data_IF_611824574633
#
_entry.id   IF_611824574633
#
_cell.length_a   1.000
_cell.length_b   1.000
_cell.length_c   1.000
_cell.angle_alpha   90.00
_cell.angle_beta   90.00
_cell.angle_gamma   90.00
#
_symmetry.space_group_name_H-M   'P 1'
#
loop_
_entity.id
_entity.type
_entity.pdbx_description
1 polymer ?
#
# COMPACT_ATOMS: atom_id res chain seq x y z
N UNK A 1 3.64 -22.14 4.11
CA UNK A 1 3.34 -22.48 2.83
C UNK A 1 4.87 -20.84 2.52
N UNK A 2 5.27 -21.54 1.10
CA UNK A 2 6.00 -20.25 0.90
C UNK A 2 5.38 -18.74 0.77
N UNK A 3 6.26 -18.16 1.07
CA UNK A 3 5.62 -16.73 1.29
C UNK A 3 4.51 -16.21 0.36
N UNK A 4 5.42 -16.74 -1.11
CA UNK A 4 5.13 -16.15 -2.50
C UNK A 4 3.61 -16.60 -2.75
N UNK A 5 3.01 -18.07 -2.78
CA UNK A 5 1.89 -18.85 -2.32
C UNK A 5 1.22 -18.10 -1.85
N UNK A 6 1.46 -17.73 0.11
CA UNK A 6 0.04 -16.94 0.30
C UNK A 6 -0.40 -15.71 -0.31
N UNK A 7 0.44 -15.24 -1.04
CA UNK A 7 0.25 -13.66 -1.80
C UNK A 7 -0.64 -14.01 -2.98
N UNK A 8 0.06 -15.05 -3.79
CA UNK A 8 -1.04 -15.58 -5.09
C UNK A 8 -2.06 -15.95 -4.27
N UNK A 9 -2.24 -16.45 -3.64
CA UNK A 9 -3.82 -17.05 -3.07
C UNK A 9 -4.35 -15.68 -2.48
N UNK A 10 -3.88 -15.21 -1.90
CA UNK A 10 -4.76 -13.52 -1.27
C UNK A 10 -4.71 -12.58 -2.42
N UNK A 11 -3.98 -12.49 -3.07
CA UNK A 11 -4.65 -11.71 -4.54
C UNK A 11 -5.71 -12.43 -5.73
N UNK A 12 -5.48 -13.66 -5.98
CA UNK A 12 -6.73 -13.91 -6.35
C UNK A 12 -8.21 -14.17 -6.45
N UNK A 13 -7.68 -14.89 -4.88
CA UNK A 13 -9.15 -14.57 -4.02
C UNK A 13 -9.97 -13.30 -3.88
N UNK A 14 -8.94 -11.94 -3.67
CA UNK A 14 -9.37 -10.98 -3.95
C UNK A 14 -9.68 -10.19 -5.51
N UNK A 15 -9.14 -10.58 -6.24
CA UNK A 15 -9.40 -10.31 -7.60
C UNK A 15 -10.92 -10.89 -7.88
N UNK A 16 -10.83 -12.28 -7.42
CA UNK A 16 -12.23 -13.00 -8.15
C UNK A 16 -13.15 -12.24 -7.26
N UNK A 17 -13.17 -12.01 -6.19
CA UNK A 17 -13.89 -11.65 -5.36
C UNK A 17 -14.61 -10.05 -5.92
N UNK A 18 -13.56 -9.29 -6.12
CA UNK A 18 -13.65 -8.13 -7.17
C UNK A 18 -14.58 -7.86 -8.40
N UNK A 19 -14.23 -9.41 -9.01
CA UNK A 19 -15.16 -9.42 -10.39
C UNK A 19 -16.09 -9.85 -9.99
N UNK A 20 -16.76 -11.51 -9.52
CA UNK A 20 -18.00 -11.40 -8.88
C UNK A 20 -18.66 -10.06 -8.40
N UNK A 21 -18.28 -9.58 -7.86
CA UNK A 21 -18.76 -8.01 -7.09
C UNK A 21 -19.56 -7.37 -8.40
N UNK A 22 -18.40 -7.18 -9.24
CA UNK A 22 -18.44 -5.99 -10.30
C UNK A 22 -19.51 -6.71 -11.31
N UNK A 23 -19.70 -8.04 -11.62
CA UNK A 23 -20.64 -9.03 -12.68
C UNK A 23 -22.12 -9.05 -12.00
N UNK A 24 -21.98 -9.05 -10.50
CA UNK A 24 -23.65 -8.36 -9.66
C UNK A 24 -23.96 -7.48 -10.05
N UNK A 25 -23.09 -6.17 -10.12
CA UNK A 25 -23.52 -5.08 -10.24
C UNK A 25 -23.84 -4.36 -11.75
N UNK A 26 -23.50 -5.46 -12.67
CA UNK A 26 -23.39 -5.29 -13.97
C UNK A 26 -22.70 -4.35 -14.44
N UNK A 27 -21.46 -4.11 -13.75
CA UNK A 27 -20.81 -3.37 -14.38
C UNK A 27 -19.36 -3.77 -15.83
N UNK A 28 -19.95 -4.90 -15.60
CA UNK A 28 -19.55 -5.67 -17.36
C UNK A 28 -19.98 -5.18 -19.07
N UNK A 29 -21.27 -4.48 -18.38
CA UNK A 29 -22.36 -4.09 -19.32
C UNK A 29 -22.48 -2.51 -19.37
N UNK A 30 -21.50 -2.19 -18.65
CA UNK A 30 -20.98 -0.61 -18.76
C UNK A 30 -19.84 -0.35 -19.10
N UNK A 31 -19.02 -1.55 -19.33
CA UNK A 31 -17.33 -1.14 -20.06
C UNK A 31 -17.79 -0.90 -21.68
N UNK A 32 -17.98 0.19 -21.75
CA UNK A 32 -17.68 0.62 -23.06
C UNK A 32 -16.28 0.69 -23.59
N UNK A 33 -15.69 -0.61 -24.55
CA UNK A 33 -14.10 -0.62 -24.74
C UNK A 33 -13.77 0.94 -25.49
N UNK A 34 -14.79 1.84 -25.39
CA UNK A 34 -14.28 3.00 -26.02
C UNK A 34 -13.60 3.84 -25.13
N UNK A 35 -13.77 3.85 -23.37
CA UNK A 35 -13.69 4.55 -22.83
C UNK A 35 -12.59 3.87 -21.94
N UNK A 36 -11.23 2.85 -22.71
CA UNK A 36 -10.60 2.01 -22.21
C UNK A 36 -9.44 3.26 -22.82
N UNK A 37 -8.76 3.50 -22.30
CA UNK A 37 -7.45 4.20 -23.13
C UNK A 37 -6.36 3.42 -22.64
N UNK A 38 -5.62 3.15 -23.96
CA UNK A 38 -3.96 2.69 -23.68
C UNK A 38 -3.16 3.25 -21.88
N UNK A 39 -3.47 4.21 -21.72
CA UNK A 39 -3.23 4.98 -20.63
C UNK A 39 -3.97 4.58 -19.18
N UNK A 40 -5.20 4.01 -19.34
CA UNK A 40 -5.83 3.02 -18.01
C UNK A 40 -5.14 2.06 -18.44
N UNK A 41 -4.83 1.17 -18.97
CA UNK A 41 -4.60 -0.13 -18.93
C UNK A 41 -2.85 -0.34 -18.53
N UNK A 42 -1.92 0.68 -19.02
CA UNK A 42 -0.81 1.06 -19.04
C UNK A 42 -0.48 0.70 -17.02
N UNK A 43 -1.65 2.19 -17.08
CA UNK A 43 -1.47 2.47 -15.28
C UNK A 43 -1.83 0.99 -14.02
N UNK A 44 -3.15 0.31 -15.00
CA UNK A 44 -3.23 -0.63 -14.10
C UNK A 44 -2.19 -1.51 -14.26
N UNK A 45 -1.12 -2.14 -15.34
CA UNK A 45 -0.48 -2.91 -15.72
C UNK A 45 0.83 -2.83 -14.07
N UNK A 46 0.84 -1.26 -14.34
CA UNK A 46 1.75 -1.05 -13.42
C UNK A 46 1.36 -1.40 -11.72
N UNK A 47 0.43 -0.85 -11.62
CA UNK A 47 -0.07 -0.90 -10.21
C UNK A 47 0.24 -2.67 -10.05
N UNK A 48 -0.35 -3.36 -10.85
CA UNK A 48 -0.36 -5.07 -11.11
C UNK A 48 1.02 -5.07 -10.73
N UNK A 49 2.11 -5.71 -11.31
CA UNK A 49 3.57 -5.48 -11.71
C UNK A 49 4.24 -4.73 -10.22
N UNK A 50 4.42 -3.15 -9.95
CA UNK A 50 4.96 -2.73 -8.67
C UNK A 50 4.68 -2.34 -7.89
N UNK A 51 3.09 -2.80 -8.13
CA UNK A 51 2.16 -1.80 -6.12
C UNK A 51 1.87 -2.95 -5.58
N UNK A 52 1.61 -3.85 -6.65
CA UNK A 52 1.25 -5.61 -5.92
C UNK A 52 2.34 -6.59 -6.35
N UNK A 53 2.78 -6.98 -7.12
CA UNK A 53 3.50 -8.47 -7.17
C UNK A 53 5.04 -8.37 -6.28
N UNK A 54 5.84 -6.82 -6.83
CA UNK A 54 7.38 -6.61 -6.24
C UNK A 54 6.75 -6.25 -4.78
N UNK A 55 5.85 -5.19 -4.40
CA UNK A 55 5.07 -4.46 -3.42
C UNK A 55 4.84 -5.65 -1.97
N UNK A 56 3.74 -6.36 -2.23
CA UNK A 56 3.91 -7.35 -1.58
C UNK A 56 4.43 -8.53 -1.42
N UNK A 57 5.26 -9.03 -2.30
CA UNK A 57 6.61 -9.96 -2.35
C UNK A 57 7.89 -9.31 -1.49
N UNK A 58 8.55 -8.01 -1.52
CA UNK A 58 9.54 -7.29 -0.91
C UNK A 58 8.56 -6.96 0.73
N UNK A 59 7.54 -7.01 0.75
CA UNK A 59 6.78 -7.00 2.35
C UNK A 59 6.84 -8.22 3.17
N UNK A 60 6.15 -9.47 2.61
CA UNK A 60 6.36 -10.64 2.81
C UNK A 60 8.21 -11.06 3.13
N UNK A 61 9.00 -11.03 2.42
CA UNK A 61 10.35 -10.85 2.48
C UNK A 61 10.73 -10.45 3.54
N UNK A 62 10.83 -8.85 4.09
CA UNK A 62 10.60 -8.09 5.20
C UNK A 62 10.76 -9.05 6.62
N UNK A 63 9.31 -9.57 5.94
CA UNK A 63 8.92 -10.19 7.71
C UNK A 63 9.39 -11.21 8.10
N UNK A 64 9.92 -11.84 6.98
CA UNK A 64 10.87 -12.92 7.73
C UNK A 64 12.23 -12.27 8.25
N UNK A 65 12.22 -11.11 8.01
CA UNK A 65 13.88 -10.85 7.92
C UNK A 65 13.57 -9.85 9.22
N UNK A 66 13.29 -9.25 9.65
CA UNK A 66 12.64 -7.98 10.53
C UNK A 66 11.47 -7.76 11.48
N UNK A 67 11.19 -7.42 12.31
CA UNK A 67 9.96 -7.50 12.95
C UNK A 67 9.08 -7.07 12.56
N UNK A 68 7.89 -7.11 13.12
CA UNK A 68 6.68 -6.65 12.02
C UNK A 68 6.43 -5.56 12.38
N UNK A 69 6.86 -5.22 13.46
CA UNK A 69 6.81 -3.13 13.97
C UNK A 69 7.87 -2.50 12.99
N UNK A 70 9.23 -3.21 12.44
CA UNK A 70 10.01 -2.41 11.85
C UNK A 70 9.22 -2.61 10.34
N UNK A 71 8.85 -3.66 10.23
CA UNK A 71 8.17 -3.72 8.65
C UNK A 71 7.40 -2.56 8.70
N UNK A 72 6.21 -2.33 9.69
CA UNK A 72 5.12 -1.45 9.53
C UNK A 72 5.50 -0.06 9.57
N UNK A 73 6.56 0.47 10.25
CA UNK A 73 7.38 1.58 9.44
C UNK A 73 7.10 2.51 8.46
N UNK A 74 7.45 1.13 7.70
CA UNK A 74 7.11 2.27 5.60
C UNK A 74 5.69 2.31 5.70
N UNK A 75 4.68 2.22 6.31
CA UNK A 75 3.51 3.16 5.69
C UNK A 75 3.45 4.28 6.24
N UNK A 76 4.39 4.42 7.25
CA UNK A 76 4.84 6.45 7.71
C UNK A 76 5.61 6.88 6.45
N UNK A 77 5.90 6.51 5.83
CA UNK A 77 7.26 6.70 4.53
C UNK A 77 5.96 6.87 3.41
N UNK A 78 5.14 6.63 3.23
CA UNK A 78 4.14 6.64 2.28
C UNK A 78 3.94 8.04 2.06
N UNK A 79 3.68 8.78 3.09
CA UNK A 79 2.76 9.70 2.70
C UNK A 79 3.47 10.97 2.36
N UNK A 80 4.84 11.16 2.67
CA UNK A 80 6.20 12.04 2.34
C UNK A 80 6.43 10.99 0.90
N UNK A 81 6.67 10.14 -0.01
CA UNK A 81 7.07 9.89 -0.95
C UNK A 81 5.64 10.18 -2.24
N UNK A 82 4.69 9.81 -1.37
CA UNK A 82 2.93 10.36 -2.30
C UNK A 82 3.23 12.13 -2.48
N UNK A 83 3.39 12.29 -1.49
CA UNK A 83 3.29 14.24 -1.64
C UNK A 83 5.19 14.70 -2.43
N UNK A 84 5.84 14.49 -2.46
CA UNK A 84 6.71 14.08 -3.48
C UNK A 84 6.31 14.19 -4.75
N UNK A 85 6.32 12.51 -5.06
CA UNK A 85 6.06 12.25 -6.06
C UNK A 85 4.48 13.14 -6.70
N UNK A 86 3.67 13.35 -6.31
CA UNK A 86 2.79 14.70 -6.52
C UNK A 86 2.91 16.06 -6.73
N UNK A 87 4.03 16.46 -6.10
CA UNK A 87 4.77 17.86 -6.43
C UNK A 87 5.77 17.58 -7.48
N UNK A 88 6.56 16.49 -7.81
CA UNK A 88 7.78 16.20 -9.23
C UNK A 88 6.95 15.42 -9.94
N UNK A 89 5.92 14.93 -10.38
CA UNK A 89 5.70 14.08 -11.83
C UNK A 89 4.34 15.08 -11.94
N UNK A 90 3.20 15.25 -10.97
CA UNK A 90 2.08 15.51 -11.06
C UNK A 90 2.01 17.62 -10.97
N UNK A 91 3.04 17.73 -11.20
CA UNK A 91 3.34 19.47 -11.25
C UNK A 91 2.13 20.25 -9.97
N UNK A 92 2.10 18.98 -8.78
CA UNK A 92 1.05 19.53 -7.85
C UNK A 92 1.52 20.63 -7.01
N UNK A 93 0.85 21.88 -6.81
CA UNK A 93 1.56 22.93 -5.93
C UNK A 93 1.28 22.76 -4.69
N UNK A 94 2.56 22.83 -3.87
CA UNK A 94 2.48 22.46 -2.78
C UNK A 94 1.87 23.73 -1.77
N UNK A 95 0.41 24.42 -2.07
CA UNK A 95 0.38 25.32 -1.24
C UNK A 95 0.44 25.45 0.11
N UNK A 96 0.01 26.19 1.39
CA UNK A 96 -0.09 26.36 2.59
C UNK A 96 -1.01 25.54 3.57
N UNK A 97 -1.81 24.43 2.55
CA UNK A 97 -2.79 23.83 3.38
C UNK A 97 -1.89 22.60 2.86
N UNK A 98 -1.72 21.90 1.84
CA UNK A 98 -0.07 20.99 1.56
C UNK A 98 0.44 20.17 3.09
N UNK A 99 0.95 21.74 3.20
CA UNK A 99 1.93 22.05 3.94
C UNK A 99 2.03 21.59 5.21
N UNK A 100 0.47 22.18 5.76
CA UNK A 100 0.01 22.38 7.10
C UNK A 100 -0.20 20.90 7.17
N UNK A 101 -1.34 20.17 5.91
CA UNK A 101 -1.32 18.73 6.21
C UNK A 101 0.14 17.37 6.52
N UNK A 102 1.04 17.88 5.81
CA UNK A 102 2.33 17.37 5.75
C UNK A 102 2.83 17.16 7.32
N UNK A 103 2.68 18.57 7.67
CA UNK A 103 3.62 18.77 8.92
C UNK A 103 2.26 18.24 9.84
N UNK A 104 1.07 17.82 9.91
CA UNK A 104 0.27 16.89 11.02
C UNK A 104 0.70 15.63 10.37
N UNK A 105 0.83 15.04 9.59
CA UNK A 105 1.19 13.30 9.11
C UNK A 105 2.55 12.86 9.43
N UNK A 106 3.28 13.65 9.21
CA UNK A 106 5.21 13.42 9.90
C UNK A 106 5.18 13.60 11.28
N UNK A 107 4.60 14.54 12.03
CA UNK A 107 4.19 15.02 13.06
C UNK A 107 3.70 13.65 13.78
N UNK A 108 2.67 13.00 13.42
CA UNK A 108 1.91 11.68 13.97
C UNK A 108 3.11 10.34 13.73
N UNK A 109 3.80 10.41 12.34
CA UNK A 109 4.89 9.36 12.24
C UNK A 109 5.82 9.83 13.13
N UNK A 110 6.21 10.53 13.83
CA UNK A 110 7.54 10.98 14.82
C UNK A 110 6.49 10.52 16.37
N UNK A 111 5.45 11.05 16.47
CA UNK A 111 5.02 10.54 17.52
C UNK A 111 4.65 8.84 18.22
N UNK A 112 4.14 8.36 16.83
CA UNK A 112 4.68 6.98 16.71
C UNK A 112 5.37 6.12 16.90
N UNK A 113 6.57 6.46 16.07
CA UNK A 113 7.58 5.98 15.92
C UNK A 113 9.06 5.93 17.11
N UNK A 114 8.38 7.42 18.22
CA UNK A 114 9.45 7.59 19.08
C UNK A 114 8.68 6.83 20.73
N UNK A 115 7.48 6.31 20.30
CA UNK A 115 6.59 5.39 21.40
C UNK A 115 7.70 4.01 22.23
N UNK A 116 8.38 4.37 23.19
CA UNK A 116 9.60 3.53 23.83
C UNK A 116 8.78 2.36 23.50
N UNK A 117 9.40 1.42 23.09
CA UNK A 117 8.87 -0.31 23.52
C UNK A 117 8.71 -0.91 24.60
N UNK A 118 7.36 -0.56 25.05
CA UNK A 118 7.31 -1.89 26.29
C UNK A 118 7.43 -3.83 25.65
N UNK A 119 8.63 -3.90 25.92
CA UNK A 119 8.83 -5.62 25.58
C UNK A 119 7.90 -5.99 26.92
N UNK A 120 7.01 -6.50 26.50
CA UNK A 120 6.32 -7.41 27.05
C UNK A 120 7.18 -8.59 27.78
N UNK A 121 7.62 -8.39 29.00
CA UNK A 121 8.42 -8.80 29.73
C UNK A 121 8.21 -10.21 29.45
N UNK A 122 8.34 -10.91 28.86
CA UNK A 122 7.99 -12.47 28.76
C UNK A 122 8.77 -12.72 30.77
N UNK A 123 7.24 -13.06 31.16
CA UNK A 123 8.06 -13.56 32.36
C UNK A 123 8.79 -14.71 32.56
N UNK A 124 10.25 -14.99 32.74
CA UNK A 124 10.92 -16.20 32.82
C UNK A 124 10.28 -17.09 34.17
N UNK A 125 9.15 -17.38 33.87
CA UNK A 125 8.73 -18.66 35.02
C UNK A 125 7.42 -19.04 34.20
N UNK A 126 7.90 -20.51 33.94
CA UNK A 126 6.87 -21.81 34.12
C UNK A 126 7.18 -22.32 32.90
#
# INVERSE_FOLDING_TARGET
AEPLLASAMEMLAGGAGMMLIALLRGETAQLATSHVSLRSVLSIAYLAFFGSIIAFSAYKWLLNKVSPAAVGTYAFVNPVVAVLLGWLFAAEPLGARTLAAMVVIVGAVVLISLRPRHQVLADPAE
#
